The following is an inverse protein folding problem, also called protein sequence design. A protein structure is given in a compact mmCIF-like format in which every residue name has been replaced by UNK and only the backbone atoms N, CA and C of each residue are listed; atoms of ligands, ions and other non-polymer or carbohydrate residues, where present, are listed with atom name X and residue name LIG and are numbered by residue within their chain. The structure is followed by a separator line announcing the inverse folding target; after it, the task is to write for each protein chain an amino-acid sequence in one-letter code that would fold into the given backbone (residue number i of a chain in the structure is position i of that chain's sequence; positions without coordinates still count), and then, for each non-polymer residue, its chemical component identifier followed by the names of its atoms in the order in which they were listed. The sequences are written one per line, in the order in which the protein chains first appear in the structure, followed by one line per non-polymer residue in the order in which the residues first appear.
data_IF_302313255246
#
_entry.id   IF_302313255246
#
_cell.length_a   1.000
_cell.length_b   1.000
_cell.length_c   1.000
_cell.angle_alpha   90.00
_cell.angle_beta   90.00
_cell.angle_gamma   90.00
#
_symmetry.space_group_name_H-M   'P 1'
#
loop_
_entity.id
_entity.type
_entity.pdbx_description
1 polymer ?
#
# COMPACT_ATOMS: atom_id res chain seq x y z
N UNK A 1 -31.41 5.09 -28.09
CA UNK A 1 -31.09 5.16 -26.34
C UNK A 1 -30.31 3.99 -26.00
N UNK A 2 -29.62 2.62 -26.80
CA UNK A 2 -28.71 1.91 -26.48
C UNK A 2 -27.32 2.49 -26.70
N UNK A 3 -27.06 3.15 -27.68
CA UNK A 3 -26.29 3.76 -28.20
C UNK A 3 -25.21 4.78 -26.93
N UNK A 4 -25.88 5.52 -26.56
CA UNK A 4 -25.38 6.18 -25.10
C UNK A 4 -24.97 4.82 -24.24
N UNK A 5 -25.75 4.24 -23.69
CA UNK A 5 -25.79 2.92 -22.73
C UNK A 5 -24.49 2.49 -22.78
N UNK A 6 -24.13 2.02 -24.19
CA UNK A 6 -23.33 1.89 -24.95
C UNK A 6 -21.71 2.31 -24.77
N UNK A 7 -21.90 3.33 -25.36
CA UNK A 7 -20.73 4.71 -24.79
C UNK A 7 -20.38 4.58 -23.47
N UNK A 8 -21.41 5.19 -22.42
CA UNK A 8 -21.02 5.07 -21.03
C UNK A 8 -20.19 3.53 -20.84
N UNK A 9 -20.81 2.38 -20.84
CA UNK A 9 -20.10 0.99 -20.81
C UNK A 9 -18.64 0.80 -21.19
N UNK A 10 -18.76 1.15 -22.50
CA UNK A 10 -16.84 1.06 -22.79
C UNK A 10 -16.10 2.07 -22.45
N UNK A 11 -16.72 3.11 -22.23
CA UNK A 11 -15.72 4.34 -21.21
C UNK A 11 -15.41 3.92 -19.75
N UNK A 12 -16.65 3.52 -19.25
CA UNK A 12 -16.43 2.80 -17.92
C UNK A 12 -15.47 1.08 -17.83
N UNK A 13 -15.67 0.75 -19.18
CA UNK A 13 -14.74 -0.47 -18.67
C UNK A 13 -13.33 0.48 -19.12
N UNK A 14 -12.72 1.00 -19.52
CA UNK A 14 -11.73 1.50 -20.25
C UNK A 14 -11.07 2.49 -18.97
N UNK A 15 -12.06 2.60 -18.34
CA UNK A 15 -11.43 4.02 -17.17
C UNK A 15 -11.41 2.71 -15.66
N UNK A 16 -11.91 1.64 -15.63
CA UNK A 16 -11.69 0.84 -14.57
C UNK A 16 -10.55 0.00 -14.99
N UNK A 17 -10.10 0.18 -15.92
CA UNK A 17 -8.32 -0.88 -16.42
C UNK A 17 -8.04 0.16 -16.22
N UNK A 18 -7.80 1.51 -16.30
CA UNK A 18 -7.02 2.61 -16.59
C UNK A 18 -6.34 2.78 -14.55
N UNK A 19 -7.27 2.93 -14.17
CA UNK A 19 -7.72 2.22 -12.39
C UNK A 19 -6.86 1.28 -12.17
N UNK A 20 -7.15 0.13 -12.68
CA UNK A 20 -6.30 -0.64 -11.96
C UNK A 20 -5.62 -1.57 -12.32
N UNK A 21 -4.76 -0.90 -13.67
CA UNK A 21 -3.22 -0.55 -13.72
C UNK A 21 -2.51 0.60 -13.16
N UNK A 22 -3.35 1.61 -13.11
CA UNK A 22 -2.38 2.52 -12.04
C UNK A 22 -2.31 2.32 -10.59
N UNK A 23 -3.38 1.40 -9.83
CA UNK A 23 -3.63 1.07 -8.44
C UNK A 23 -2.36 0.01 -8.61
N UNK A 24 -2.00 -1.21 -9.76
CA UNK A 24 -1.27 -2.02 -9.32
C UNK A 24 0.53 -1.66 -9.10
N UNK A 25 0.90 -0.42 -10.24
CA UNK A 25 1.32 0.38 -9.92
C UNK A 25 2.03 0.74 -8.77
N UNK A 26 1.14 1.18 -7.83
CA UNK A 26 1.10 1.87 -6.86
C UNK A 26 0.97 0.68 -5.57
N UNK A 27 0.08 -0.04 -6.11
CA UNK A 27 -0.25 -1.10 -5.08
C UNK A 27 0.34 -2.54 -5.83
N UNK A 28 1.86 -2.86 -5.52
CA UNK A 28 1.79 -4.04 -6.63
C UNK A 28 1.20 -5.31 -5.71
N UNK A 29 0.89 -6.08 -6.66
CA UNK A 29 0.26 -7.86 -5.65
C UNK A 29 1.43 -8.64 -5.14
N UNK A 30 2.56 -8.24 -5.28
CA UNK A 30 3.81 -8.90 -5.35
C UNK A 30 4.50 -8.82 -3.87
N UNK A 31 3.42 -8.47 -3.37
CA UNK A 31 3.68 -8.24 -1.39
C UNK A 31 3.16 -9.56 -1.21
N UNK A 32 4.13 -10.66 -0.73
CA UNK A 32 3.46 -12.00 0.14
C UNK A 32 3.61 -11.20 1.31
N UNK A 33 2.68 -10.93 1.90
CA UNK A 33 1.89 -11.31 3.06
C UNK A 33 1.50 -12.66 3.84
N UNK A 34 1.94 -13.17 4.64
CA UNK A 34 1.81 -14.27 4.97
C UNK A 34 0.18 -14.37 6.02
N UNK A 35 -0.60 -15.47 5.19
CA UNK A 35 -1.97 -15.90 5.87
C UNK A 35 -2.18 -15.84 7.05
N UNK A 36 -0.71 -16.50 7.68
CA UNK A 36 -1.06 -16.69 9.24
C UNK A 36 -0.68 -15.32 9.91
N UNK A 37 -0.38 -14.31 9.10
CA UNK A 37 -0.32 -12.77 9.99
C UNK A 37 -1.89 -12.77 10.03
N UNK A 38 -2.60 -12.75 9.48
CA UNK A 38 -4.39 -12.75 9.83
C UNK A 38 -4.98 -11.31 9.29
N UNK A 39 -4.21 -10.65 8.01
CA UNK A 39 -4.19 -8.91 8.40
C UNK A 39 -5.55 -8.81 7.63
N UNK A 40 -6.09 -8.07 8.40
CA UNK A 40 -7.39 -7.78 7.69
C UNK A 40 -7.32 -6.24 6.26
N UNK A 41 -7.76 -6.63 4.97
CA UNK A 41 -7.77 -5.00 4.24
C UNK A 41 -6.68 -4.14 4.40
N UNK A 42 -7.43 -3.56 5.44
CA UNK A 42 -7.13 -2.09 5.80
C UNK A 42 -5.47 -2.55 6.46
N UNK A 43 -5.24 -3.31 7.03
CA UNK A 43 -3.71 -3.69 7.87
C UNK A 43 -2.96 -4.06 6.56
N UNK A 44 -3.35 -4.66 5.46
CA UNK A 44 -2.62 -5.16 3.92
C UNK A 44 -2.28 -3.78 3.70
N UNK A 45 -3.12 -3.00 3.42
CA UNK A 45 -2.84 -1.90 2.86
C UNK A 45 -1.44 -1.25 3.41
N UNK A 46 -1.78 -0.78 4.63
CA UNK A 46 -0.79 -0.12 5.42
C UNK A 46 0.33 -0.23 5.10
N UNK A 47 0.97 -2.34 5.77
CA UNK A 47 2.01 -2.63 5.77
C UNK A 47 2.35 -2.29 3.94
N UNK A 48 1.97 -2.30 2.92
CA UNK A 48 2.12 -2.38 1.84
C UNK A 48 2.72 -0.86 1.50
N UNK A 49 2.23 0.13 1.86
CA UNK A 49 2.81 1.32 2.15
C UNK A 49 4.42 1.39 2.95
N UNK A 50 4.34 0.52 3.81
CA UNK A 50 5.36 0.51 4.67
C UNK A 50 6.65 -0.24 4.02
N UNK A 51 6.14 -1.13 3.09
CA UNK A 51 7.15 -1.80 2.61
C UNK A 51 7.94 -1.16 1.11
N UNK A 52 7.48 -0.10 0.62
CA UNK A 52 7.42 0.73 -0.33
C UNK A 52 8.60 2.09 -0.24
N UNK A 53 7.81 2.74 1.15
CA UNK A 53 8.57 3.68 1.35
C UNK A 53 9.55 3.61 2.50
N UNK A 54 10.51 4.77 2.72
CA UNK A 54 11.26 4.77 3.86
C UNK A 54 10.29 5.00 5.22
N UNK A 55 9.29 6.58 4.76
CA UNK A 55 8.54 7.20 5.68
C UNK A 55 6.87 7.09 5.47
N UNK A 56 5.79 6.46 5.97
CA UNK A 56 4.90 6.79 5.06
C UNK A 56 4.16 7.64 6.33
N UNK A 57 3.52 8.66 5.75
CA UNK A 57 3.06 9.90 6.81
C UNK A 57 1.21 9.39 6.56
N UNK A 58 0.64 10.13 8.09
CA UNK A 58 -0.70 10.07 8.11
C UNK A 58 -1.26 10.27 6.89
N UNK A 59 -1.29 11.10 6.15
CA UNK A 59 -1.83 11.51 5.35
C UNK A 59 -2.03 10.50 4.29
N UNK A 60 -0.51 10.18 4.08
CA UNK A 60 -0.53 8.85 3.15
C UNK A 60 -1.75 7.84 3.44
N UNK A 61 -1.33 7.42 4.55
CA UNK A 61 -2.03 6.12 4.98
C UNK A 61 -3.55 6.53 4.58
N UNK A 62 -4.04 7.57 5.18
CA UNK A 62 -5.35 8.02 5.18
C UNK A 62 -6.00 7.81 3.93
N UNK A 63 -5.27 8.65 2.75
CA UNK A 63 -5.65 8.42 1.10
C UNK A 63 -5.56 7.10 0.58
N UNK A 64 -3.89 6.23 0.96
CA UNK A 64 -4.19 5.08 0.73
C UNK A 64 -5.37 3.97 1.11
N UNK A 65 -6.37 4.60 1.95
CA UNK A 65 -7.40 3.10 2.65
C UNK A 65 -8.19 3.97 2.38
N UNK A 66 -9.06 5.57 2.01
CA UNK A 66 -9.93 6.19 1.98
C UNK A 66 -10.15 7.01 0.82
N UNK A 67 -9.09 7.28 -0.15
CA UNK A 67 -9.23 8.37 -0.97
C UNK A 67 -9.76 7.99 -2.13
N UNK A 68 -10.42 6.59 -2.35
CA UNK A 68 -11.18 6.40 -3.70
C UNK A 68 -12.39 5.53 -3.18
N UNK A 69 -12.87 5.98 -1.93
CA UNK A 69 -13.92 5.60 -1.22
C UNK A 69 -15.17 6.37 -1.50
N UNK A 70 -15.85 6.54 -2.59
CA UNK A 70 -16.91 6.73 -2.95
C UNK A 70 -18.41 6.55 -1.99
N UNK A 71 -18.27 5.48 -1.23
CA UNK A 71 -19.37 4.53 -0.60
C UNK A 71 -19.50 4.89 0.68
N UNK A 72 -18.92 5.80 1.16
CA UNK A 72 -18.65 6.47 2.58
C UNK A 72 -19.60 7.41 2.38
N UNK A 73 -20.35 7.05 3.55
CA UNK A 73 -22.02 8.48 3.83
C UNK A 73 -21.74 9.37 4.72
N UNK A 74 -20.28 9.08 5.56
CA UNK A 74 -20.00 10.17 6.08
C UNK A 74 -17.51 10.13 6.09
N UNK A 75 -17.56 11.08 5.90
CA UNK A 75 -16.14 11.37 6.24
C UNK A 75 -15.69 10.68 7.34
N UNK A 76 -14.41 10.05 7.18
CA UNK A 76 -14.05 8.91 8.10
C UNK A 76 -12.69 9.75 8.78
N UNK A 77 -12.60 9.68 10.07
CA UNK A 77 -11.80 10.51 10.81
C UNK A 77 -10.29 10.32 10.97
N UNK A 78 -9.10 11.25 10.36
CA UNK A 78 -7.81 10.29 9.88
C UNK A 78 -7.27 9.81 11.46
N UNK A 79 -8.03 9.73 12.36
CA UNK A 79 -7.29 9.26 13.24
C UNK A 79 -8.11 7.61 13.38
N UNK A 80 -8.56 7.06 12.57
CA UNK A 80 -8.74 5.84 12.52
C UNK A 80 -7.63 5.16 11.78
N UNK A 81 -6.71 5.99 11.29
CA UNK A 81 -5.54 5.27 11.07
C UNK A 81 -4.42 4.55 11.91
N UNK A 82 -4.50 5.50 13.41
CA UNK A 82 -3.71 5.51 14.40
C UNK A 82 -4.46 3.47 14.55
N UNK A 83 -5.10 3.34 14.61
CA UNK A 83 -6.16 2.47 15.06
C UNK A 83 -5.51 1.47 14.45
N UNK A 84 -5.92 1.69 13.02
CA UNK A 84 -5.48 0.32 12.07
C UNK A 84 -4.13 -0.07 12.23
N UNK A 85 -3.10 0.98 12.58
CA UNK A 85 -1.58 0.83 12.77
C UNK A 85 -1.00 0.69 13.95
N UNK A 86 -2.14 0.35 14.87
CA UNK A 86 -1.98 -0.26 16.43
C UNK A 86 -1.92 -1.43 16.08
N UNK A 87 -3.41 -2.14 15.76
CA UNK A 87 -3.84 -3.48 15.58
C UNK A 87 -2.76 -4.36 14.36
N UNK A 88 -2.32 -3.87 13.31
CA UNK A 88 -1.26 -4.77 12.51
C UNK A 88 0.29 -4.31 13.11
N UNK A 89 0.69 -3.28 14.22
CA UNK A 89 1.69 -3.53 15.16
C UNK A 89 1.89 -5.10 15.73
N UNK A 90 0.56 -5.03 16.88
CA UNK A 90 0.31 -6.03 17.55
C UNK A 90 0.13 -7.47 16.70
N UNK A 91 -0.19 -7.48 15.48
CA UNK A 91 -0.20 -8.71 15.12
C UNK A 91 1.06 -9.13 14.44
N UNK A 92 1.71 -8.42 13.61
CA UNK A 92 3.11 -8.79 13.13
C UNK A 92 4.41 -8.75 14.12
N UNK A 93 4.37 -7.89 15.45
CA UNK A 93 5.11 -8.39 16.68
C UNK A 93 5.85 -9.89 17.03
N UNK A 94 4.72 -10.30 16.61
CA UNK A 94 5.31 -11.70 16.77
C UNK A 94 6.22 -12.97 16.29
N UNK A 95 5.93 -12.18 14.98
CA UNK A 95 6.99 -12.58 13.70
C UNK A 95 8.19 -11.85 13.18
N UNK A 96 8.36 -10.48 14.57
CA UNK A 96 9.48 -9.90 14.18
C UNK A 96 9.75 -8.67 13.40
N UNK A 97 8.46 -8.16 13.10
CA UNK A 97 8.09 -6.85 12.52
C UNK A 97 8.54 -5.78 13.14
N UNK A 98 8.91 -4.76 12.82
CA UNK A 98 8.56 -3.66 13.83
C UNK A 98 8.83 -2.54 13.09
N UNK A 99 7.40 -2.10 13.25
CA UNK A 99 7.01 -0.68 12.82
C UNK A 99 6.96 0.05 14.15
N UNK A 100 8.08 1.26 13.46
CA UNK A 100 8.42 2.71 14.13
C UNK A 100 7.15 3.44 14.08
N UNK A 101 6.84 4.56 15.18
CA UNK A 101 6.34 5.74 14.78
C UNK A 101 6.80 7.14 15.34
N UNK A 102 7.10 7.64 14.68
CA UNK A 102 7.75 8.98 14.64
C UNK A 102 6.89 10.13 14.58
N UNK A 103 6.65 10.40 15.78
CA UNK A 103 5.70 11.93 15.91
C UNK A 103 5.53 12.88 15.01
N UNK A 104 4.91 13.96 14.33
CA UNK A 104 4.58 14.55 13.65
C UNK A 104 5.91 14.18 12.10
N UNK A 105 6.04 12.89 11.99
CA UNK A 105 6.95 12.58 10.41
C UNK A 105 5.63 11.24 9.85
N UNK A 106 5.57 10.27 11.04
CA UNK A 106 4.82 9.23 10.31
C UNK A 106 5.17 7.87 10.87
N UNK A 107 5.14 7.08 9.71
CA UNK A 107 5.36 5.45 9.99
C UNK A 107 6.95 4.83 9.12
N UNK A 108 7.67 4.22 9.69
CA UNK A 108 8.34 2.73 9.07
C UNK A 108 8.41 1.89 9.33
N UNK A 109 8.85 0.83 8.92
CA UNK A 109 9.36 -0.58 9.20
C UNK A 109 11.16 -0.43 9.45
N UNK A 110 11.38 -0.90 10.23
CA UNK A 110 12.58 -1.04 10.95
C UNK A 110 13.73 -1.74 10.16
N UNK A 111 13.23 -3.15 9.48
CA UNK A 111 13.93 -3.53 8.60
C UNK A 111 13.11 -4.01 7.16
N UNK A 112 12.71 -3.06 6.75
CA UNK A 112 12.13 -2.58 5.44
C UNK A 112 12.85 -3.53 4.19
N UNK A 113 14.44 -3.42 4.34
CA UNK A 113 14.68 -4.36 3.06
C UNK A 113 14.25 -5.54 3.51
N UNK A 114 13.95 -6.39 4.13
CA UNK A 114 13.67 -8.07 4.53
C UNK A 114 12.18 -7.99 4.00
N UNK A 115 11.20 -6.71 3.88
CA UNK A 115 10.06 -7.40 3.66
C UNK A 115 9.60 -6.37 2.24
N UNK A 116 10.38 -5.40 1.43
CA UNK A 116 10.91 -4.76 0.55
C UNK A 116 11.02 -5.78 -0.79
N UNK A 117 9.68 -5.95 -1.92
CA UNK A 117 10.70 -6.06 -2.75
C UNK A 117 11.64 -5.76 -3.84
N UNK A 118 12.35 -6.44 -4.12
CA UNK A 118 13.70 -5.69 -4.72
C UNK A 118 13.08 -5.44 -6.29
N UNK A 119 12.82 -4.24 -6.93
CA UNK A 119 12.18 -3.91 -8.16
C UNK A 119 12.71 -4.90 -9.33
N UNK A 120 11.99 -5.30 -10.39
CA UNK A 120 12.26 -6.33 -11.13
C UNK A 120 13.48 -5.63 -12.39
N UNK A 121 13.93 -5.00 -12.05
CA UNK A 121 14.95 -4.04 -12.49
C UNK A 121 16.45 -4.98 -12.08
N UNK A 122 17.42 -5.75 -12.75
CA UNK A 122 18.33 -6.27 -11.99
C UNK A 122 19.24 -4.57 -11.96
N UNK A 123 19.96 -4.95 -10.86
CA UNK A 123 20.78 -3.69 -10.14
C UNK A 123 22.42 -4.75 -10.94
N UNK A 124 22.53 -3.58 -11.93
CA UNK A 124 23.78 -3.76 -12.45
C UNK A 124 24.97 -3.70 -11.73
N UNK A 125 25.58 -5.14 -11.25
CA UNK A 125 26.21 -5.57 -10.42
C UNK A 125 27.69 -4.31 -11.39
N UNK A 126 28.29 -3.56 -10.46
CA UNK A 126 29.25 -3.06 -10.29
C UNK A 126 30.46 -3.96 -10.62
N UNK A 127 30.91 -3.71 -12.37
CA UNK A 127 32.04 -4.59 -12.92
C UNK A 127 33.57 -3.43 -11.59
N UNK A 128 33.90 -4.13 -10.88
CA UNK A 128 34.87 -3.57 -11.03
C UNK A 128 36.31 -4.00 -11.72
N UNK A 129 36.78 -2.70 -12.47
CA UNK A 129 37.86 -2.39 -13.02
C UNK A 129 39.03 -2.04 -11.81
N UNK A 130 39.53 -3.71 -11.66
CA UNK A 130 41.09 -3.59 -11.03
C UNK A 130 41.41 -3.95 -12.25
N UNK A 131 42.82 -3.05 -12.68
CA UNK A 131 43.89 -3.49 -13.61
C UNK A 131 43.58 -2.05 -14.55
#
# INVERSE_FOLDING_TARGET
MDDLVDILRTENETLRERVRQLEALLLPEDIEIPIEWRLVNAERRIFAALTRREIVTKDMLYEALYGDRLDLDKEIEINCVESHVSKLKRKVKPFGVVIISRRFVGYSLLNREKYAHTPPVPVTKTVARHG
#
